data_IF_369397433461
#
_entry.id   IF_369397433461
#
_cell.length_a   1.000
_cell.length_b   1.000
_cell.length_c   1.000
_cell.angle_alpha   90.00
_cell.angle_beta   90.00
_cell.angle_gamma   90.00
#
_symmetry.space_group_name_H-M   'P 1'
#
loop_
_entity.id
_entity.type
_entity.pdbx_description
1 polymer ?
#
# COMPACT_ATOMS: atom_id res chain seq x y z
N UNK A 1 -33.46 28.22 41.71
CA UNK A 1 -33.80 28.20 40.38
C UNK A 1 -32.66 27.53 39.74
N UNK A 2 -32.72 26.27 39.66
CA UNK A 2 -32.02 24.81 38.90
C UNK A 2 -31.70 25.41 37.65
N UNK A 3 -30.70 25.24 37.47
CA UNK A 3 -29.53 25.45 36.41
C UNK A 3 -29.76 23.82 35.84
N UNK A 4 -30.34 23.69 34.70
CA UNK A 4 -29.88 22.23 34.00
C UNK A 4 -28.76 22.65 32.74
N UNK A 5 -27.67 22.24 33.09
CA UNK A 5 -26.52 21.12 32.35
C UNK A 5 -27.05 20.61 31.46
N UNK A 6 -27.23 20.92 30.71
CA UNK A 6 -27.94 20.35 28.22
C UNK A 6 -25.96 19.74 28.22
N UNK A 7 -25.36 19.06 28.94
CA UNK A 7 -24.37 18.18 27.99
C UNK A 7 -24.78 17.69 26.65
N UNK A 8 -24.04 18.43 25.95
CA UNK A 8 -24.20 17.74 24.28
C UNK A 8 -23.26 16.99 24.24
N UNK A 9 -23.63 15.85 23.87
CA UNK A 9 -22.44 14.59 23.56
C UNK A 9 -22.59 14.75 22.21
N UNK A 10 -21.62 15.38 21.39
CA UNK A 10 -20.68 15.26 20.06
C UNK A 10 -21.01 13.75 19.80
N UNK A 11 -21.86 13.21 19.29
CA UNK A 11 -21.32 11.63 18.94
C UNK A 11 -20.46 12.37 17.31
N UNK A 12 -19.24 11.95 17.61
CA UNK A 12 -18.51 11.81 16.09
C UNK A 12 -18.25 10.93 15.30
N UNK A 13 -18.95 10.79 14.45
CA UNK A 13 -18.82 9.21 13.71
C UNK A 13 -17.57 9.28 13.28
N UNK A 14 -16.92 8.31 14.01
CA UNK A 14 -15.37 7.98 13.47
C UNK A 14 -15.61 7.68 11.93
N UNK A 15 -14.86 7.86 10.78
CA UNK A 15 -14.84 7.03 9.85
C UNK A 15 -13.61 6.61 9.92
N UNK A 16 -13.68 5.18 10.16
CA UNK A 16 -12.46 4.27 9.90
C UNK A 16 -12.30 3.98 7.93
N UNK A 17 -10.96 4.13 7.88
CA UNK A 17 -10.86 3.86 6.90
C UNK A 17 -9.78 2.98 6.74
N UNK A 18 -9.88 1.85 6.83
CA UNK A 18 -8.64 0.93 6.68
C UNK A 18 -7.58 0.91 5.84
N UNK A 19 -6.76 1.57 6.16
CA UNK A 19 -5.02 0.89 5.51
C UNK A 19 -5.28 -0.28 4.59
N UNK A 20 -5.28 -0.28 2.89
CA UNK A 20 -5.21 -0.91 2.58
C UNK A 20 -4.05 -1.90 3.00
N UNK A 21 -4.29 -2.93 3.72
CA UNK A 21 -3.22 -4.10 4.43
C UNK A 21 -2.87 -5.09 3.06
N UNK A 22 -3.44 -5.35 1.94
CA UNK A 22 -2.59 -5.89 1.26
C UNK A 22 -1.75 -5.51 0.19
N UNK A 23 -1.26 -4.29 0.26
CA UNK A 23 -0.17 -4.16 -0.22
C UNK A 23 0.76 -2.78 0.43
N UNK A 24 1.56 -3.58 1.12
CA UNK A 24 2.33 -2.31 1.53
C UNK A 24 3.70 -2.11 1.38
N UNK A 25 3.91 -1.39 0.19
CA UNK A 25 4.98 -1.56 -0.28
C UNK A 25 4.86 0.21 -0.80
N UNK A 26 6.73 0.74 -1.26
CA UNK A 26 6.32 1.84 -1.77
C UNK A 26 8.17 1.36 -2.90
N UNK A 27 6.95 1.81 -4.24
CA UNK A 27 7.79 1.34 -5.50
C UNK A 27 8.70 2.32 -5.89
N UNK A 28 9.64 1.88 -6.54
CA UNK A 28 10.70 2.64 -6.91
C UNK A 28 10.24 3.01 -8.82
N UNK A 29 10.89 3.92 -9.22
CA UNK A 29 10.34 4.23 -10.33
C UNK A 29 10.36 3.02 -11.77
N UNK A 30 11.76 1.85 -11.17
CA UNK A 30 12.19 1.52 -12.56
C UNK A 30 11.01 0.04 -13.04
N UNK A 31 10.73 -0.20 -14.39
CA UNK A 31 9.97 -0.91 -14.95
C UNK A 31 10.57 -2.52 -15.01
N UNK A 32 10.19 -3.54 -14.91
CA UNK A 32 10.51 -4.61 -15.42
C UNK A 32 10.82 -4.46 -16.57
N UNK A 33 12.15 -5.20 -17.34
CA UNK A 33 12.37 -5.52 -18.17
C UNK A 33 11.77 -5.93 -19.61
N UNK A 34 11.83 -6.00 -20.63
CA UNK A 34 11.27 -7.29 -21.60
C UNK A 34 11.74 -8.17 -21.32
N UNK A 35 10.61 -9.33 -21.44
CA UNK A 35 10.73 -10.37 -21.26
C UNK A 35 11.01 -10.99 -20.04
N UNK A 36 10.72 -10.62 -19.13
CA UNK A 36 11.31 -10.98 -17.96
C UNK A 36 9.61 -10.81 -17.13
N UNK A 37 9.65 -11.59 -16.24
CA UNK A 37 8.59 -11.29 -14.98
C UNK A 37 9.08 -11.69 -13.45
N UNK A 38 8.47 -11.03 -12.89
CA UNK A 38 8.30 -11.36 -11.36
C UNK A 38 7.23 -11.63 -10.86
N UNK A 39 7.77 -12.81 -10.12
CA UNK A 39 6.39 -13.08 -9.13
C UNK A 39 6.35 -12.81 -7.35
N UNK A 40 5.47 -11.89 -6.91
CA UNK A 40 5.58 -11.80 -5.54
C UNK A 40 4.44 -12.18 -4.81
N UNK A 41 5.18 -13.10 -3.92
CA UNK A 41 4.07 -13.09 -2.41
C UNK A 41 4.14 -12.02 -1.17
N UNK A 42 3.56 -11.00 -1.18
CA UNK A 42 3.23 -10.20 -0.12
C UNK A 42 2.44 -11.03 0.55
N UNK A 43 3.02 -10.96 1.79
CA UNK A 43 2.09 -11.51 2.93
C UNK A 43 2.02 -10.80 4.09
N UNK A 44 1.39 -9.82 4.82
CA UNK A 44 1.44 -9.04 6.08
C UNK A 44 0.42 -9.44 6.82
N UNK A 45 0.99 -9.81 7.82
CA UNK A 45 0.35 -10.10 9.31
C UNK A 45 -0.12 -8.91 10.34
N UNK A 46 -1.56 -8.85 11.10
CA UNK A 46 -1.77 -7.67 11.50
C UNK A 46 -1.57 -8.34 12.69
N UNK A 47 -0.79 -7.95 14.23
CA UNK A 47 -1.12 -8.41 15.35
C UNK A 47 -2.15 -7.69 16.13
N UNK A 48 -2.19 -6.59 16.11
CA UNK A 48 -2.50 -5.56 16.83
C UNK A 48 -3.47 -4.73 15.81
N UNK A 49 -4.77 -4.78 15.47
CA UNK A 49 -5.54 -4.17 14.36
C UNK A 49 -7.10 -4.16 14.93
N UNK A 50 -7.71 -3.41 13.68
CA UNK A 50 -9.06 -3.62 14.30
C UNK A 50 -10.09 -4.19 14.65
N UNK A 51 -10.98 -4.68 16.16
CA UNK A 51 -11.18 -5.87 16.88
C UNK A 51 -12.44 -6.11 15.92
N UNK A 52 -13.54 -4.90 15.48
CA UNK A 52 -15.18 -5.13 15.35
C UNK A 52 -14.80 -5.03 13.44
N UNK A 53 -16.03 -5.70 13.70
CA UNK A 53 -16.76 -5.04 11.77
C UNK A 53 -16.87 -3.66 11.81
N UNK A 54 -16.14 -2.82 11.06
CA UNK A 54 -16.95 -1.84 10.75
C UNK A 54 -16.84 -1.27 9.18
N UNK A 55 -18.71 -0.82 9.22
CA UNK A 55 -19.00 -0.60 7.67
C UNK A 55 -18.75 -1.71 6.82
N UNK A 56 -19.08 -3.27 7.29
CA UNK A 56 -19.18 -4.33 6.94
C UNK A 56 -18.09 -4.63 6.80
N UNK A 57 -16.64 -4.27 6.81
CA UNK A 57 -15.51 -4.58 6.47
C UNK A 57 -15.53 -5.60 8.36
N UNK A 58 -14.49 -6.87 7.38
CA UNK A 58 -14.46 -7.47 8.63
C UNK A 58 -12.88 -7.30 9.50
N UNK A 59 -12.89 -7.42 10.87
CA UNK A 59 -11.86 -7.66 11.54
C UNK A 59 -10.28 -7.30 10.82
N UNK A 60 -9.52 -7.12 11.61
CA UNK A 60 -8.03 -6.66 11.33
C UNK A 60 -6.92 -7.13 12.39
N UNK A 61 -7.43 -7.80 13.30
CA UNK A 61 -7.00 -8.03 14.27
C UNK A 61 -6.76 -9.59 14.30
N UNK A 62 -5.20 -10.06 14.10
CA UNK A 62 -4.96 -11.08 13.82
C UNK A 62 -4.97 -12.19 12.47
N UNK A 63 -5.46 -10.93 11.75
CA UNK A 63 -5.54 -11.06 10.31
C UNK A 63 -4.56 -11.33 9.33
N UNK A 64 -4.34 -12.51 8.53
CA UNK A 64 -3.52 -12.57 7.48
C UNK A 64 -3.79 -12.00 6.12
N UNK A 65 -3.40 -11.07 5.72
CA UNK A 65 -3.28 -10.52 4.07
C UNK A 65 -2.48 -11.14 3.08
N UNK A 66 -2.29 -11.37 1.89
CA UNK A 66 -1.84 -12.24 1.31
C UNK A 66 -2.16 -11.77 -0.28
N UNK A 67 -1.01 -11.12 -0.90
CA UNK A 67 -1.44 -10.81 -2.15
C UNK A 67 -0.11 -11.92 -3.40
N UNK A 68 -0.98 -12.31 -4.30
CA UNK A 68 0.23 -12.40 -5.14
C UNK A 68 -0.04 -11.46 -6.44
N UNK A 69 0.81 -11.27 -6.92
CA UNK A 69 1.53 -10.49 -7.72
C UNK A 69 2.21 -10.50 -8.71
N UNK A 70 2.05 -10.22 -9.78
CA UNK A 70 2.76 -11.02 -11.44
C UNK A 70 2.62 -10.21 -12.31
N UNK A 71 4.24 -9.38 -12.31
CA UNK A 71 4.60 -8.04 -13.07
C UNK A 71 5.29 -8.43 -14.22
N UNK A 72 4.94 -7.90 -15.24
CA UNK A 72 5.07 -8.60 -16.67
C UNK A 72 6.38 -7.21 -17.41
N UNK A 73 7.50 -6.77 -17.84
CA UNK A 73 7.98 -6.22 -18.41
C UNK A 73 7.38 -6.56 -19.91
N UNK A 74 6.89 -5.43 -20.51
CA UNK A 74 6.26 -5.55 -22.07
C UNK A 74 7.18 -4.27 -23.33
N UNK A 75 8.07 -3.64 -22.09
CA UNK A 75 8.83 -2.62 -23.13
C UNK A 75 10.41 -2.36 -22.07
N UNK A 76 10.58 -1.64 -22.79
CA UNK A 76 11.76 -1.17 -21.79
C UNK A 76 11.03 0.19 -20.75
N UNK A 77 10.40 0.56 -20.70
CA UNK A 77 9.46 1.52 -20.08
C UNK A 77 8.02 1.30 -19.48
N UNK A 78 7.32 -0.05 -20.01
CA UNK A 78 6.50 -0.15 -19.95
C UNK A 78 6.22 -1.83 -19.67
N UNK A 79 5.48 -1.78 -18.09
CA UNK A 79 5.21 -2.88 -17.26
C UNK A 79 3.69 -3.24 -16.70
N UNK A 80 3.09 -4.30 -16.88
CA UNK A 80 1.75 -4.66 -16.23
C UNK A 80 2.16 -5.83 -15.48
N UNK A 81 1.20 -4.91 -13.97
CA UNK A 81 1.28 -6.20 -12.79
C UNK A 81 -0.53 -6.58 -12.84
N UNK A 82 -0.81 -8.41 -12.19
CA UNK A 82 -2.07 -8.48 -12.05
C UNK A 82 -2.28 -9.28 -10.50
N UNK A 83 -2.62 -8.72 -9.76
CA UNK A 83 -2.93 -9.27 -8.13
C UNK A 83 -4.17 -10.00 -7.79
N UNK A 84 -3.54 -10.79 -7.37
CA UNK A 84 -4.92 -11.68 -6.83
C UNK A 84 -4.84 -11.13 -4.87
N UNK A 85 -5.89 -11.07 -4.39
CA UNK A 85 -5.70 -11.04 -3.08
C UNK A 85 -6.60 -11.79 -2.34
N UNK A 86 -6.00 -12.44 -1.22
CA UNK A 86 -6.62 -13.48 -0.47
C UNK A 86 -6.23 -13.16 1.36
N UNK A 87 -7.77 -13.33 2.05
CA UNK A 87 -6.93 -13.07 3.43
C UNK A 87 -7.78 -14.02 4.28
N UNK A 88 -6.71 -14.48 5.73
CA UNK A 88 -7.45 -15.33 6.61
C UNK A 88 -7.72 -14.53 7.74
N UNK A 89 -9.05 -14.39 8.04
CA UNK A 89 -9.63 -13.80 9.00
C UNK A 89 -9.96 -14.56 10.37
N UNK A 90 -9.82 -14.72 12.01
CA UNK A 90 -10.24 -15.42 12.54
C UNK A 90 -11.83 -15.48 12.62
N UNK A 91 -12.32 -16.60 12.92
CA UNK A 91 -13.60 -16.82 12.99
C UNK A 91 -14.55 -16.65 11.36
N UNK A 92 -13.68 -16.15 10.23
CA UNK A 92 -14.23 -16.15 9.06
C UNK A 92 -13.70 -17.04 7.80
N UNK A 93 -12.22 -17.63 8.27
CA UNK A 93 -11.61 -18.45 7.21
C UNK A 93 -10.75 -18.05 6.48
N UNK A 94 -10.22 -18.74 5.53
CA UNK A 94 -9.34 -17.94 4.59
C UNK A 94 -9.94 -17.62 3.23
N UNK A 95 -9.80 -16.72 2.53
CA UNK A 95 -10.96 -16.66 1.39
C UNK A 95 -10.23 -15.65 0.41
N UNK A 96 -10.74 -15.81 -0.94
CA UNK A 96 -10.20 -15.00 -1.80
C UNK A 96 -11.25 -13.35 -2.00
N UNK A 97 -10.45 -12.55 -1.83
CA UNK A 97 -10.90 -11.44 -1.65
C UNK A 97 -11.14 -10.15 -2.98
N UNK A 98 -10.47 -10.54 -3.84
CA UNK A 98 -10.32 -9.82 -5.06
C UNK A 98 -8.91 -9.41 -5.87
N UNK A 99 -9.01 -9.01 -6.87
CA UNK A 99 -7.79 -8.52 -8.17
C UNK A 99 -8.38 -7.54 -8.53
N UNK A 100 -7.19 -7.14 -9.04
CA UNK A 100 -6.40 -5.66 -9.56
C UNK A 100 -5.41 -6.11 -10.49
N UNK A 101 -5.47 -5.26 -11.73
CA UNK A 101 -4.30 -5.28 -12.77
C UNK A 101 -4.02 -3.56 -12.45
N UNK A 102 -2.30 -3.39 -12.95
CA UNK A 102 -1.38 -2.64 -12.37
C UNK A 102 -0.31 -1.95 -13.41
N UNK A 103 -0.96 -1.60 -15.02
CA UNK A 103 0.11 -1.15 -15.82
C UNK A 103 0.77 0.19 -15.09
N UNK A 104 2.16 0.36 -15.74
CA UNK A 104 2.72 1.17 -15.27
C UNK A 104 3.92 1.63 -16.38
N UNK A 105 4.03 3.12 -16.71
CA UNK A 105 4.73 3.67 -17.34
C UNK A 105 5.88 4.04 -16.73
N UNK A 106 7.01 4.24 -16.98
CA UNK A 106 8.49 4.93 -16.81
C UNK A 106 8.97 6.23 -17.25
N UNK A 107 9.63 7.12 -17.32
CA UNK A 107 10.28 7.93 -18.13
C UNK A 107 12.24 6.98 -18.25
N UNK A 108 12.01 7.28 -19.75
CA UNK A 108 13.33 6.69 -20.08
C UNK A 108 14.60 7.21 -19.19
N UNK A 109 15.40 6.61 -18.81
CA UNK A 109 16.58 7.50 -17.91
C UNK A 109 17.59 7.91 -18.74
N UNK A 110 17.54 7.85 -19.84
CA UNK A 110 18.44 8.58 -20.52
C UNK A 110 17.80 9.89 -21.70
N UNK A 111 16.65 10.29 -20.78
CA UNK A 111 16.61 11.66 -20.70
C UNK A 111 16.97 12.49 -19.67
N UNK A 112 17.95 11.46 -18.91
CA UNK A 112 19.19 12.85 -18.20
C UNK A 112 18.17 13.64 -17.23
N UNK A 113 17.12 12.88 -16.59
CA UNK A 113 16.39 13.39 -15.83
C UNK A 113 16.94 13.40 -14.13
N UNK A 114 16.92 14.20 -13.56
CA UNK A 114 17.53 14.54 -11.69
C UNK A 114 17.20 12.99 -11.07
N UNK A 115 16.17 12.81 -11.25
CA UNK A 115 14.99 11.78 -10.37
C UNK A 115 14.53 10.89 -11.28
N UNK A 116 14.34 9.55 -11.00
CA UNK A 116 13.28 8.53 -11.50
C UNK A 116 11.94 8.98 -11.36
N UNK A 117 11.33 8.76 -12.63
CA UNK A 117 9.97 8.99 -12.55
C UNK A 117 8.82 8.02 -13.35
N UNK A 118 8.13 7.62 -12.94
CA UNK A 118 7.33 6.47 -13.22
C UNK A 118 5.60 7.09 -13.04
N UNK A 119 4.55 6.12 -13.63
CA UNK A 119 3.30 6.52 -13.20
C UNK A 119 2.74 5.12 -13.38
N UNK A 120 1.91 4.52 -12.20
CA UNK A 120 1.48 3.45 -11.97
C UNK A 120 0.01 3.97 -11.88
N UNK A 121 -1.09 3.17 -12.47
CA UNK A 121 -2.41 3.48 -12.81
C UNK A 121 -2.75 1.70 -12.16
N UNK A 122 -3.64 1.35 -11.16
CA UNK A 122 -4.03 0.61 -10.57
C UNK A 122 -5.44 0.13 -10.46
N UNK A 123 -6.03 -0.79 -11.27
CA UNK A 123 -7.76 -0.85 -11.10
C UNK A 123 -8.27 -1.92 -10.71
N UNK A 124 -9.18 -2.47 -9.62
CA UNK A 124 -9.76 -3.90 -9.63
C UNK A 124 -10.78 -3.49 -8.69
N UNK A 125 -11.47 -4.95 -8.28
CA UNK A 125 -12.24 -4.86 -7.71
C UNK A 125 -11.97 -5.92 -6.57
N UNK A 126 -12.42 -5.18 -4.80
CA UNK A 126 -11.89 -6.43 -3.56
C UNK A 126 -13.52 -6.47 -3.32
N UNK A 127 -13.82 -7.55 -2.53
CA UNK A 127 -15.57 -7.46 -1.94
C UNK A 127 -15.75 -6.63 -0.96
N UNK A 128 -16.69 -6.36 -0.48
CA UNK A 128 -17.90 -5.85 0.56
C UNK A 128 -17.44 -5.72 1.87
N UNK A 129 -16.84 -7.25 1.85
CA UNK A 129 -16.81 -7.97 3.44
C UNK A 129 -15.00 -6.86 3.85
N UNK A 130 -14.11 -6.86 2.68
CA UNK A 130 -12.78 -6.63 2.92
C UNK A 130 -11.84 -5.57 2.21
N UNK A 131 -13.30 -4.27 1.74
CA UNK A 131 -12.98 -3.25 2.11
C UNK A 131 -14.42 -2.25 1.62
N UNK A 132 -14.64 -1.33 1.93
CA UNK A 132 -15.45 0.39 2.34
C UNK A 132 -15.78 0.18 0.55
N UNK A 133 -14.52 0.52 -0.68
CA UNK A 133 -14.43 0.33 -1.71
C UNK A 133 -14.28 -0.80 -2.64
N UNK A 134 -15.64 -1.11 -3.38
CA UNK A 134 -15.37 -2.32 -4.29
C UNK A 134 -14.84 -2.69 -5.34
N UNK A 135 -15.11 -1.35 -6.06
CA UNK A 135 -14.16 -1.12 -7.31
C UNK A 135 -13.34 0.28 -6.80
N UNK A 136 -11.81 -0.05 -6.93
CA UNK A 136 -10.93 1.06 -7.10
C UNK A 136 -10.49 1.51 -8.40
N UNK A 137 -10.01 2.81 -8.37
CA UNK A 137 -8.78 3.22 -9.34
C UNK A 137 -7.92 4.11 -8.26
N UNK A 138 -6.29 3.54 -8.84
CA UNK A 138 -5.47 4.39 -8.06
C UNK A 138 -4.76 4.81 -8.83
N UNK A 139 -3.95 5.97 -8.60
CA UNK A 139 -2.88 7.08 -9.72
C UNK A 139 -1.85 7.11 -8.72
N UNK A 140 -0.56 6.51 -8.95
CA UNK A 140 0.25 6.61 -8.20
C UNK A 140 1.57 7.07 -8.88
N UNK A 141 2.08 7.96 -9.33
CA UNK A 141 3.55 8.71 -9.61
C UNK A 141 4.35 8.39 -8.55
N UNK A 142 5.34 8.05 -8.84
CA UNK A 142 6.69 7.66 -8.13
C UNK A 142 7.41 8.27 -8.82
N UNK A 143 8.84 8.96 -7.83
CA UNK A 143 9.49 9.65 -7.89
C UNK A 143 10.55 9.26 -6.89
N UNK A 144 11.38 8.79 -7.24
CA UNK A 144 12.60 8.39 -6.94
C UNK A 144 14.38 8.43 -6.91
N UNK A 145 15.49 8.55 -6.18
CA UNK A 145 16.58 8.55 -6.24
C UNK A 145 17.50 7.60 -5.36
N UNK A 146 18.64 7.62 -6.29
CA UNK A 146 19.46 6.61 -5.32
C UNK A 146 20.68 7.99 -5.49
N UNK A 147 21.46 7.95 -4.24
CA UNK A 147 22.68 8.63 -3.88
C UNK A 147 23.60 7.83 -3.18
N UNK A 148 24.49 7.56 -4.35
CA UNK A 148 25.90 6.41 -3.80
C UNK A 148 24.72 5.16 -2.45
N UNK A 149 24.89 5.33 -1.08
CA UNK A 149 23.92 4.62 -0.63
C UNK A 149 23.08 4.30 -0.23
N UNK A 150 22.18 6.39 -0.21
CA UNK A 150 21.22 6.23 0.03
C UNK A 150 19.94 6.24 -0.75
N UNK A 151 18.84 5.94 -0.50
CA UNK A 151 17.95 5.67 -1.27
C UNK A 151 16.56 6.27 -1.06
N UNK A 152 16.06 7.41 -1.90
CA UNK A 152 14.73 7.75 -1.74
C UNK A 152 13.99 7.74 -2.42
N UNK A 153 12.52 7.12 -2.52
CA UNK A 153 11.69 6.86 -3.02
C UNK A 153 9.94 7.68 -2.50
N UNK A 154 9.44 8.56 -2.80
CA UNK A 154 7.81 9.32 -2.68
C UNK A 154 7.38 8.76 -3.93
N UNK A 155 6.15 7.95 -3.39
CA UNK A 155 4.54 7.79 -3.96
C UNK A 155 3.43 8.73 -3.60
N UNK A 156 3.20 9.82 -4.00
CA UNK A 156 2.10 10.45 -3.49
C UNK A 156 0.88 9.83 -4.23
N UNK A 157 0.41 8.95 -3.74
CA UNK A 157 -1.07 8.18 -4.41
C UNK A 157 -2.29 9.13 -3.98
N UNK A 158 -2.92 9.03 -5.38
CA UNK A 158 -4.42 9.31 -5.30
C UNK A 158 -5.01 8.01 -5.69
N UNK A 159 -6.52 7.65 -4.23
CA UNK A 159 -7.32 6.62 -4.62
C UNK A 159 -8.28 7.21 -4.99
N UNK A 160 -9.56 6.22 -5.61
CA UNK A 160 -10.50 6.82 -6.48
C UNK A 160 -11.55 5.98 -6.01
N UNK A 161 -12.80 6.13 -5.15
CA UNK A 161 -13.43 4.73 -5.54
C UNK A 161 -15.04 4.64 -6.69
N UNK A 162 -14.78 4.40 -6.87
CA UNK A 162 -15.82 3.85 -8.27
C UNK A 162 -16.97 3.23 -7.85
N UNK A 163 -16.93 2.68 -6.68
CA UNK A 163 -18.14 2.17 -5.96
C UNK A 163 -18.23 2.10 -5.08
N UNK A 164 -18.86 1.97 -4.46
CA UNK A 164 -18.50 2.48 -2.69
C UNK A 164 -19.91 2.48 -1.69
N UNK A 165 -20.47 2.08 -0.75
CA UNK A 165 -21.78 2.71 -0.08
C UNK A 165 -21.20 3.92 0.96
N UNK A 166 -20.06 4.14 1.51
CA UNK A 166 -19.32 4.95 1.67
C UNK A 166 -18.83 6.25 1.68
N UNK A 167 -18.20 6.04 0.55
CA UNK A 167 -17.19 6.80 -0.18
C UNK A 167 -17.92 7.96 -1.18
N UNK A 168 -17.77 8.93 -1.49
CA UNK A 168 -18.52 9.74 -2.18
C UNK A 168 -16.77 9.28 -3.67
N UNK A 169 -16.98 10.24 -4.81
CA UNK A 169 -16.08 9.67 -6.21
C UNK A 169 -14.77 11.24 -6.05
N UNK A 170 -14.53 11.38 -4.53
CA UNK A 170 -13.71 12.79 -4.15
C UNK A 170 -12.28 11.61 -4.15
N UNK A 171 -11.35 12.07 -4.80
CA UNK A 171 -10.02 11.22 -4.73
C UNK A 171 -9.51 11.61 -3.37
N UNK A 172 -9.28 10.67 -2.54
CA UNK A 172 -8.09 10.60 -1.37
C UNK A 172 -6.68 10.77 -1.95
N UNK A 173 -5.99 11.25 -0.57
CA UNK A 173 -4.58 11.24 -0.67
C UNK A 173 -3.99 10.53 0.05
N UNK A 174 -3.43 9.68 -0.48
CA UNK A 174 -2.30 8.35 0.07
C UNK A 174 -1.07 8.75 -0.43
N UNK A 175 -0.12 9.83 0.53
CA UNK A 175 1.44 9.67 0.81
C UNK A 175 2.33 8.71 1.28
N UNK A 176 3.15 7.62 0.44
CA UNK A 176 3.97 7.17 0.67
C UNK A 176 5.47 7.18 0.50
N UNK A 177 6.39 7.15 1.43
CA UNK A 177 7.13 7.46 1.31
C UNK A 177 8.65 6.55 2.04
N UNK A 178 9.89 6.32 1.28
CA UNK A 178 10.68 5.38 1.83
C UNK A 178 12.11 6.09 1.51
N UNK A 179 12.59 5.72 2.76
CA UNK A 179 13.81 6.38 3.08
C UNK A 179 14.86 5.26 3.19
N UNK A 180 15.85 4.68 2.46
CA UNK A 180 16.64 3.54 2.43
C UNK A 180 18.22 3.53 2.62
N UNK A 181 19.20 3.16 3.51
CA UNK A 181 20.48 3.33 3.31
C UNK A 181 21.35 1.90 3.15
N UNK A 182 22.26 1.50 2.35
CA UNK A 182 22.79 0.82 1.72
C UNK A 182 24.01 0.19 2.81
N UNK A 183 23.95 -0.79 3.68
CA UNK A 183 24.91 -0.70 4.53
C UNK A 183 25.83 -1.72 4.17
N UNK A 184 25.57 -3.06 3.87
CA UNK A 184 26.64 -3.83 3.08
C UNK A 184 26.13 -3.75 1.59
N UNK A 185 26.71 -4.80 1.24
CA UNK A 185 26.45 -5.16 -0.48
C UNK A 185 24.88 -5.88 -0.56
N UNK A 186 24.65 -5.15 -1.55
CA UNK A 186 23.06 -5.69 -1.50
C UNK A 186 21.89 -5.60 -0.71
N UNK A 187 22.19 -4.97 0.90
CA UNK A 187 21.40 -5.26 1.70
C UNK A 187 21.38 -3.75 2.40
N UNK A 188 20.00 -3.46 2.27
CA UNK A 188 19.56 -2.06 2.31
C UNK A 188 18.27 -1.96 3.66
N UNK A 189 18.72 -1.19 4.89
CA UNK A 189 17.56 -1.27 5.69
C UNK A 189 17.08 0.36 5.81
N UNK A 190 15.89 0.63 5.78
CA UNK A 190 15.27 1.71 5.69
C UNK A 190 14.01 2.06 6.78
N UNK A 191 13.44 3.11 6.62
CA UNK A 191 12.12 3.38 6.91
C UNK A 191 11.34 3.85 6.06
N UNK A 192 9.81 3.15 6.36
CA UNK A 192 9.12 3.11 5.31
C UNK A 192 7.74 4.02 5.99
N UNK A 193 7.05 5.08 5.43
CA UNK A 193 6.21 5.83 5.92
C UNK A 193 4.77 5.59 4.47
N UNK A 194 3.70 5.40 5.05
CA UNK A 194 2.51 5.06 4.98
C UNK A 194 1.49 6.12 5.23
N UNK A 195 0.56 6.83 4.05
CA UNK A 195 -0.73 7.60 4.84
C UNK A 195 -1.60 7.68 4.36
N UNK A 196 -2.31 7.81 4.42
CA UNK A 196 -3.69 8.18 4.45
C UNK A 196 -4.81 9.68 5.06
N UNK A 197 -4.44 10.34 3.97
CA UNK A 197 -5.13 11.73 4.26
C UNK A 197 -6.73 11.20 4.27
N UNK A 198 -7.35 10.81 3.64
CA UNK A 198 -8.79 11.09 3.71
C UNK A 198 -8.71 12.08 2.16
N UNK A 199 -10.09 12.73 2.30
CA UNK A 199 -10.52 13.50 0.25
C UNK A 199 -9.86 14.77 0.29
N UNK A 200 -9.31 14.84 -0.90
CA UNK A 200 -8.77 16.24 -1.24
C UNK A 200 -9.63 17.20 -1.16
N UNK A 201 -9.13 17.98 -0.19
CA UNK A 201 -9.93 19.43 0.16
C UNK A 201 -10.45 19.15 1.11
N UNK A 202 -10.74 18.04 1.85
CA UNK A 202 -11.18 18.18 3.78
C UNK A 202 -10.97 16.64 3.98
N UNK A 203 -9.47 17.18 4.14
CA UNK A 203 -8.45 15.71 4.65
C UNK A 203 -9.34 15.88 6.19
N UNK A 204 -8.93 14.23 6.30
CA UNK A 204 -9.83 13.70 7.91
C UNK A 204 -9.17 14.36 8.93
N UNK A 205 -9.58 14.17 9.85
CA UNK A 205 -9.22 14.46 11.51
C UNK A 205 -7.80 13.76 11.50
N UNK A 206 -6.76 14.65 11.81
CA UNK A 206 -5.52 13.60 12.29
C UNK A 206 -5.76 12.24 13.07
N UNK A 207 -6.80 11.67 13.80
CA UNK A 207 -7.13 10.95 14.79
C UNK A 207 -8.09 9.98 13.95
N UNK A 208 -8.48 10.08 12.58
CA UNK A 208 -9.23 9.67 11.70
C UNK A 208 -7.98 8.95 10.52
N UNK A 209 -7.10 9.87 9.99
CA UNK A 209 -6.04 9.40 9.52
C UNK A 209 -5.33 8.30 9.38
N UNK A 210 -5.13 7.60 8.57
CA UNK A 210 -3.91 6.28 8.58
C UNK A 210 -2.67 6.99 8.33
N UNK A 211 -1.81 6.44 9.38
CA UNK A 211 -0.33 6.67 9.15
C UNK A 211 0.43 5.96 10.00
N UNK A 212 1.23 4.92 8.87
CA UNK A 212 1.72 4.24 9.51
C UNK A 212 3.79 4.08 9.19
N UNK A 213 4.72 3.89 10.66
CA UNK A 213 5.89 3.65 10.06
C UNK A 213 6.13 2.26 9.91
N UNK A 214 7.32 1.68 8.85
CA UNK A 214 7.91 0.10 8.97
C UNK A 214 9.47 0.35 9.37
N UNK A 215 9.90 -0.29 9.68
CA UNK A 215 11.59 -0.34 9.58
C UNK A 215 11.36 -1.79 8.81
N UNK A 216 12.36 -1.78 7.70
CA UNK A 216 12.32 -2.63 6.33
C UNK A 216 13.49 -2.74 6.29
N UNK A 217 13.93 -4.14 5.60
CA UNK A 217 14.81 -4.48 5.10
C UNK A 217 14.72 -5.17 3.82
N UNK A 218 15.31 -4.61 2.86
CA UNK A 218 15.60 -4.81 1.45
C UNK A 218 17.32 -5.85 1.27
N UNK A 219 16.35 -6.77 0.15
CA UNK A 219 17.76 -7.66 -0.34
C UNK A 219 17.63 -7.04 -1.65
N UNK A 220 18.41 -6.29 -1.88
CA UNK A 220 19.09 -5.43 -3.84
C UNK A 220 19.53 -5.88 -4.38
N UNK A 221 19.55 -5.51 -5.51
CA UNK A 221 20.75 -6.02 -6.81
C UNK A 221 20.88 -7.30 -6.83
N UNK A 222 20.06 -8.54 -6.69
CA UNK A 222 19.72 -9.55 -6.76
C UNK A 222 19.30 -10.33 -7.34
N UNK A 223 19.65 -10.37 -9.17
CA UNK A 223 18.81 -11.14 -10.39
C UNK A 223 17.87 -11.58 -10.63
N UNK A 224 17.63 -12.99 -9.07
CA UNK A 224 16.19 -13.58 -9.24
C UNK A 224 15.65 -13.27 -8.10
N UNK A 225 16.14 -12.45 -7.03
CA UNK A 225 15.09 -12.80 -5.57
C UNK A 225 15.11 -11.29 -5.63
N UNK A 226 14.01 -11.15 -4.73
CA UNK A 226 13.40 -10.17 -4.38
C UNK A 226 13.01 -10.51 -2.70
N UNK A 227 13.33 -9.53 -1.88
CA UNK A 227 13.04 -9.77 -0.19
C UNK A 227 12.85 -8.38 0.22
N UNK A 228 11.69 -8.23 0.26
CA UNK A 228 11.20 -7.09 1.47
C UNK A 228 10.87 -7.57 2.77
N UNK A 229 11.22 -7.15 4.36
CA UNK A 229 10.59 -7.25 5.39
C UNK A 229 10.50 -6.33 5.84
N UNK A 230 9.76 -6.24 6.60
CA UNK A 230 9.28 -5.17 7.61
C UNK A 230 8.63 -5.51 8.66
N UNK A 231 8.34 -4.21 9.54
CA UNK A 231 7.93 -4.24 11.15
C UNK A 231 7.27 -3.03 11.42
N UNK A 232 5.84 -2.51 11.32
CA UNK A 232 5.00 -1.58 11.19
C UNK A 232 4.61 -0.91 12.63
N UNK A 233 4.40 -0.10 12.68
CA UNK A 233 3.41 0.98 13.96
C UNK A 233 2.41 1.63 13.51
N UNK A 234 1.26 1.66 13.54
CA UNK A 234 0.43 2.55 13.73
C UNK A 234 0.68 4.09 14.46
N UNK A 235 0.68 4.94 13.23
CA UNK A 235 0.94 6.42 14.54
C UNK A 235 -0.46 7.18 14.71
N UNK A 236 -1.48 6.78 14.57
CA UNK A 236 -2.71 7.17 14.36
C UNK A 236 -3.94 6.14 15.41
N UNK A 237 -5.35 6.31 15.74
CA UNK A 237 -6.32 5.87 16.56
C UNK A 237 -6.93 5.15 15.09
N UNK A 238 -6.84 5.43 13.93
CA UNK A 238 -7.67 4.69 12.82
C UNK A 238 -6.54 3.32 12.19
N UNK A 239 -5.32 3.72 12.29
CA UNK A 239 -4.47 2.62 11.90
C UNK A 239 -3.86 1.26 12.51
N UNK A 240 -4.04 0.54 11.96
CA UNK A 240 -3.53 -1.06 13.25
C UNK A 240 -2.46 -0.68 13.63
N UNK A 241 -2.11 -0.83 14.77
CA UNK A 241 -1.27 -0.80 15.75
C UNK A 241 0.14 -1.31 15.84
N UNK A 242 -0.38 -2.61 15.15
CA UNK A 242 1.54 -3.22 14.58
C UNK A 242 0.87 -4.52 13.54
N UNK A 243 1.73 -4.08 12.85
CA UNK A 243 1.85 -5.53 11.45
C UNK A 243 2.88 -5.84 11.17
N UNK A 244 3.43 -6.77 10.65
CA UNK A 244 4.44 -7.72 10.16
C UNK A 244 4.17 -7.96 8.63
N UNK A 245 5.08 -7.59 7.48
CA UNK A 245 4.96 -7.85 6.47
C UNK A 245 6.39 -8.15 5.98
N UNK A 246 6.44 -8.78 4.60
CA UNK A 246 7.23 -10.31 4.27
C UNK A 246 6.56 -9.98 2.11
N UNK A 247 7.46 -9.42 1.59
CA UNK A 247 7.06 -9.41 0.34
C UNK A 247 8.69 -10.42 0.10
N UNK A 248 8.15 -11.72 -0.78
CA UNK A 248 9.29 -12.53 -1.56
C UNK A 248 8.69 -12.32 -2.97
N UNK A 249 9.94 -12.12 -3.92
CA UNK A 249 9.61 -11.95 -5.32
C UNK A 249 11.07 -13.17 -5.90
N UNK A 250 10.06 -13.65 -6.96
CA UNK A 250 11.15 -14.68 -8.16
C UNK A 250 10.64 -13.86 -9.03
N UNK A 251 12.61 -13.12 -9.98
CA UNK A 251 12.37 -13.13 -11.04
C UNK A 251 12.72 -14.24 -12.22
N UNK A 252 11.86 -14.12 -13.28
CA UNK A 252 12.31 -15.27 -14.43
C UNK A 252 12.03 -14.66 -15.87
N UNK A 253 13.27 -14.60 -15.99
CA UNK A 253 13.44 -14.36 -18.01
C UNK A 253 13.80 -15.52 -18.61
N UNK A 254 13.15 -14.74 -20.08
CA UNK A 254 12.99 -15.71 -20.97
C UNK A 254 13.64 -15.41 -22.60
N UNK A 255 14.15 -15.96 -23.29
CA UNK A 255 14.66 -15.49 -24.67
C UNK A 255 13.45 -15.08 -25.57
#
# INVERSE_FOLDING_TARGET
MRKVLFSFFIISFITVHAQDNYEIQVYGSQTQSPKTMMIELHSNYTFNGQMETVKGVLPSFHSLHETLEITTGITPIFETGFYLFTSYVPGHGYQVVGSHIRPRIMIPQQWGLPVGLSLSVEFGYQRASYSTDTWSLELRPIIDKQWEKLYISFNPTLGISLKSNYNNSVPTFEPNLKVGYTFFKNTNFGIEYYGDCGSIGHFDQLAQQNHALFFAYDLQNNPHWELNIGAGLGLTAATDGFIFKVILGRRISWK
#
